data_IF_929217326564
#
_entry.id   IF_929217326564
#
_cell.length_a   1.000
_cell.length_b   1.000
_cell.length_c   1.000
_cell.angle_alpha   90.00
_cell.angle_beta   90.00
_cell.angle_gamma   90.00
#
_symmetry.space_group_name_H-M   'P 1'
#
loop_
_entity.id
_entity.type
_entity.pdbx_description
1 polymer ?
#
# COMPACT_ATOMS: atom_id res chain seq x y z
N UNK A 1 9.00 -13.53 9.23
CA UNK A 1 9.17 -12.17 8.30
C UNK A 1 9.97 -11.21 7.78
N UNK A 2 10.50 -11.81 6.37
CA UNK A 2 11.53 -10.52 5.68
C UNK A 2 10.62 -10.21 4.44
N UNK A 3 9.98 -8.95 4.82
CA UNK A 3 9.50 -7.91 3.68
C UNK A 3 10.64 -7.13 2.43
N UNK A 4 10.30 -7.44 1.87
CA UNK A 4 11.07 -6.92 -0.06
C UNK A 4 10.66 -5.53 -0.35
N UNK A 5 8.98 -5.94 -0.31
CA UNK A 5 9.32 -3.90 -0.71
C UNK A 5 7.53 -4.17 0.15
N UNK A 6 7.06 -2.62 0.26
CA UNK A 6 5.80 -1.94 0.44
C UNK A 6 5.53 -1.53 -0.83
N UNK A 7 4.04 -1.89 -1.34
CA UNK A 7 3.86 -0.87 -2.60
C UNK A 7 2.42 -0.26 -2.17
N UNK A 8 2.55 0.93 -2.38
CA UNK A 8 0.69 1.57 -2.66
C UNK A 8 0.48 1.65 -3.74
N UNK A 9 -0.60 1.45 -3.81
CA UNK A 9 -1.09 1.18 -5.86
C UNK A 9 -2.50 2.04 -5.44
N UNK A 10 -2.56 3.38 -6.41
CA UNK A 10 -4.18 4.22 -6.14
C UNK A 10 -4.47 3.89 -7.30
N UNK A 11 -5.85 3.71 -7.72
CA UNK A 11 -6.53 3.17 -9.36
C UNK A 11 -7.92 4.08 -8.93
N UNK A 12 -8.38 4.67 -9.96
CA UNK A 12 -9.86 5.82 -10.03
C UNK A 12 -10.55 4.48 -10.78
N UNK A 13 -10.90 3.16 -10.85
CA UNK A 13 -11.23 2.40 -11.98
C UNK A 13 -12.95 2.67 -12.17
N UNK A 14 -13.48 3.58 -11.90
CA UNK A 14 -14.89 4.37 -12.04
C UNK A 14 -14.59 4.94 -13.78
N UNK A 15 -13.40 5.70 -13.70
CA UNK A 15 -13.06 6.03 -15.19
C UNK A 15 -12.69 5.22 -16.18
N UNK A 16 -12.68 4.10 -16.39
CA UNK A 16 -12.66 3.33 -17.48
C UNK A 16 -11.51 3.43 -18.11
N UNK A 17 -11.39 3.53 -19.64
CA UNK A 17 -10.29 4.05 -20.52
C UNK A 17 -9.41 5.32 -20.13
N UNK A 18 -10.15 6.13 -18.58
CA UNK A 18 -9.39 7.41 -18.26
C UNK A 18 -8.87 6.73 -17.20
N UNK A 19 -8.87 5.61 -16.60
CA UNK A 19 -8.22 4.74 -15.35
C UNK A 19 -6.71 5.06 -15.45
N UNK A 20 -5.95 5.75 -14.08
CA UNK A 20 -4.68 5.62 -14.27
C UNK A 20 -4.10 5.26 -12.59
N UNK A 21 -3.50 4.22 -12.81
CA UNK A 21 -2.81 3.36 -11.64
C UNK A 21 -1.55 4.17 -11.50
N UNK A 22 -1.35 4.29 -10.13
CA UNK A 22 -0.24 5.51 -9.54
C UNK A 22 0.31 4.04 -8.58
N UNK A 23 1.34 3.77 -8.86
CA UNK A 23 2.23 3.10 -7.71
C UNK A 23 3.38 3.61 -7.08
N UNK A 24 3.61 3.68 -5.59
CA UNK A 24 4.73 4.16 -4.80
C UNK A 24 5.20 2.77 -4.27
N UNK A 25 6.40 2.57 -4.37
CA UNK A 25 7.08 1.43 -3.99
C UNK A 25 8.56 1.79 -3.22
N UNK A 26 8.49 0.98 -2.09
CA UNK A 26 9.34 1.25 -1.11
C UNK A 26 9.87 0.01 -1.12
N UNK A 27 11.28 -0.52 -1.55
CA UNK A 27 12.10 -1.57 -1.35
C UNK A 27 12.82 -1.79 -0.02
N UNK A 28 12.69 -2.24 0.67
CA UNK A 28 13.52 -2.86 2.03
C UNK A 28 14.86 -2.92 2.09
N UNK A 29 15.50 -1.76 2.18
CA UNK A 29 16.75 -1.52 2.01
C UNK A 29 17.44 -1.71 3.05
N UNK A 30 18.89 -0.74 3.17
CA UNK A 30 19.21 -0.70 4.84
C UNK A 30 19.04 0.31 5.32
N UNK A 31 18.74 1.64 4.53
CA UNK A 31 18.35 2.93 4.66
C UNK A 31 16.13 2.87 4.89
N UNK A 32 15.99 1.60 4.54
CA UNK A 32 14.35 1.73 4.89
C UNK A 32 14.05 0.79 5.77
N UNK A 33 14.64 -0.28 6.33
CA UNK A 33 14.13 -1.32 6.96
C UNK A 33 13.90 -0.96 8.51
N UNK A 34 14.66 -0.16 9.52
CA UNK A 34 13.81 0.49 10.69
C UNK A 34 12.54 1.36 10.56
N UNK A 35 12.45 2.05 9.54
CA UNK A 35 10.96 2.61 9.00
C UNK A 35 10.03 1.94 8.93
N UNK A 36 10.01 0.73 7.88
CA UNK A 36 9.49 -0.92 7.42
C UNK A 36 8.62 -1.21 8.64
N UNK A 37 9.88 -1.33 9.68
CA UNK A 37 9.21 -2.59 10.36
C UNK A 37 8.88 -1.80 11.66
N UNK A 38 9.38 -0.22 12.22
CA UNK A 38 8.47 0.26 12.78
C UNK A 38 6.97 0.32 12.30
N UNK A 39 6.94 0.68 11.08
CA UNK A 39 4.79 0.56 10.44
C UNK A 39 4.54 -0.79 10.96
N UNK A 40 5.22 -2.18 10.45
CA UNK A 40 4.89 -3.01 10.10
C UNK A 40 4.05 -3.91 12.20
N UNK A 41 5.39 -2.82 13.04
CA UNK A 41 5.46 -3.62 14.43
C UNK A 41 4.13 -2.40 14.63
N UNK A 42 3.64 -0.90 14.90
CA UNK A 42 2.96 -0.18 15.65
C UNK A 42 1.95 0.16 15.13
N UNK A 43 1.77 0.37 13.83
CA UNK A 43 0.80 0.62 12.78
C UNK A 43 -0.70 -0.97 13.63
N UNK A 44 -1.59 -0.41 13.78
CA UNK A 44 -2.41 -1.06 14.22
C UNK A 44 -3.72 -0.96 13.07
N UNK A 45 -4.13 -2.14 13.15
CA UNK A 45 -5.97 -2.46 11.93
C UNK A 45 -7.03 -2.39 12.26
N UNK A 46 -7.59 -1.15 11.82
CA UNK A 46 -9.10 -1.32 12.30
C UNK A 46 -9.20 -1.50 13.98
N UNK A 47 -7.64 -0.72 14.43
CA UNK A 47 -7.54 -0.76 16.12
C UNK A 47 -7.66 -2.07 16.76
N UNK A 48 -7.99 -3.63 16.20
CA UNK A 48 -7.87 -4.21 16.83
C UNK A 48 -6.53 -4.88 17.22
N UNK A 49 -5.67 -4.77 16.54
CA UNK A 49 -4.17 -5.77 16.45
C UNK A 49 -3.32 -4.68 15.48
N UNK A 50 -2.02 -5.35 15.43
CA UNK A 50 -0.40 -4.45 14.98
C UNK A 50 -1.04 -5.06 13.46
N UNK A 51 -0.41 -4.06 12.67
CA UNK A 51 0.06 -5.13 11.20
C UNK A 51 0.84 -6.42 11.10
N UNK A 52 1.76 -6.23 11.88
CA UNK A 52 2.10 -7.50 11.65
C UNK A 52 1.68 -9.17 12.27
N UNK A 53 0.72 -8.95 13.39
CA UNK A 53 -0.03 -9.51 13.85
C UNK A 53 -1.08 -10.11 12.87
N UNK A 54 -1.97 -9.24 12.38
CA UNK A 54 -2.81 -9.03 11.23
C UNK A 54 -2.04 -10.63 9.75
N UNK A 55 -1.22 -9.74 8.98
CA UNK A 55 0.02 -10.35 8.48
C UNK A 55 0.14 -12.18 8.62
N UNK A 56 0.14 -12.23 9.58
CA UNK A 56 0.51 -13.62 10.81
C UNK A 56 -0.89 -14.39 10.49
N UNK A 57 -1.85 -13.75 10.91
CA UNK A 57 -3.26 -14.27 10.90
C UNK A 57 -3.64 -14.81 9.23
N UNK A 58 -3.71 -13.81 8.59
CA UNK A 58 -3.63 -13.93 6.61
C UNK A 58 -2.79 -15.01 6.36
N UNK A 59 -1.64 -15.18 7.08
CA UNK A 59 -0.62 -16.30 6.70
C UNK A 59 -1.25 -17.59 7.01
N UNK A 60 -1.74 -17.40 8.03
CA UNK A 60 -2.09 -18.73 9.21
C UNK A 60 -3.40 -19.01 8.53
N UNK A 61 -4.38 -17.82 7.30
CA UNK A 61 -5.86 -18.03 7.85
C UNK A 61 -6.63 -18.21 8.97
N UNK A 62 -6.31 -17.44 10.23
CA UNK A 62 -6.95 -17.59 11.15
C UNK A 62 -7.94 -16.38 10.75
N UNK A 63 -9.44 -17.18 10.61
CA UNK A 63 -10.87 -16.79 10.14
C UNK A 63 -11.32 -15.98 11.13
N UNK A 64 -11.03 -16.64 12.81
CA UNK A 64 -11.40 -16.04 13.74
C UNK A 64 -10.84 -14.35 13.90
N UNK A 65 -9.69 -14.28 13.65
CA UNK A 65 -9.07 -13.20 13.98
C UNK A 65 -9.72 -12.07 12.66
N UNK A 66 -9.32 -12.54 11.48
CA UNK A 66 -9.89 -11.60 10.45
C UNK A 66 -11.29 -11.11 10.15
N UNK A 67 -12.01 -12.20 10.67
CA UNK A 67 -13.37 -12.03 11.08
C UNK A 67 -13.41 -10.94 12.12
N UNK A 68 -12.72 -10.71 13.28
CA UNK A 68 -12.84 -9.42 14.55
C UNK A 68 -12.40 -8.22 13.88
N UNK A 69 -11.56 -8.47 12.91
CA UNK A 69 -10.95 -7.07 11.77
C UNK A 69 -11.69 -6.50 10.83
N UNK A 70 -12.72 -7.80 10.32
CA UNK A 70 -13.30 -6.91 9.38
C UNK A 70 -14.82 -6.35 10.11
N UNK A 71 -15.33 -7.10 10.96
CA UNK A 71 -16.49 -6.97 12.08
C UNK A 71 -15.91 -5.20 12.86
N UNK A 72 -14.87 -4.78 12.61
CA UNK A 72 -14.32 -3.31 13.22
C UNK A 72 -14.08 -2.81 11.86
N UNK A 73 -13.91 -3.08 10.49
CA UNK A 73 -13.91 -2.44 9.30
C UNK A 73 -14.83 -0.97 9.14
N UNK A 74 -14.42 0.05 8.72
CA UNK A 74 -15.38 0.86 8.51
C UNK A 74 -15.89 0.83 7.13
N UNK A 75 -17.59 1.26 7.36
CA UNK A 75 -18.02 0.77 6.67
C UNK A 75 -18.12 2.09 5.65
N UNK A 76 -17.04 2.45 4.55
CA UNK A 76 -17.25 3.94 3.66
C UNK A 76 -17.93 3.00 2.33
N UNK A 77 -18.39 4.11 1.95
CA UNK A 77 -19.17 3.93 0.48
C UNK A 77 -17.70 4.21 -0.56
N UNK A 78 -17.99 3.83 -1.92
CA UNK A 78 -17.41 3.81 -3.15
C UNK A 78 -17.81 4.68 -3.93
N UNK A 79 -17.83 5.90 -4.42
CA UNK A 79 -18.04 7.24 -5.13
C UNK A 79 -17.68 6.73 -6.25
N UNK A 80 -18.40 7.12 -7.56
CA UNK A 80 -17.80 7.65 -8.59
C UNK A 80 -16.48 8.66 -9.07
N UNK A 81 -15.28 8.07 -9.22
CA UNK A 81 -14.21 8.91 -9.57
C UNK A 81 -13.56 8.99 -8.31
N UNK A 82 -13.93 8.52 -7.20
CA UNK A 82 -13.27 8.19 -5.83
C UNK A 82 -11.85 6.97 -6.37
N UNK A 83 -10.34 7.47 -5.68
CA UNK A 83 -9.64 6.50 -5.40
C UNK A 83 -9.65 5.49 -4.36
N UNK A 84 -9.65 4.25 -5.33
CA UNK A 84 -9.19 3.16 -4.54
C UNK A 84 -7.77 2.90 -4.25
N UNK A 85 -7.63 2.59 -3.09
CA UNK A 85 -5.57 2.36 -2.50
C UNK A 85 -5.60 1.22 -1.87
N UNK A 86 -4.79 0.27 -2.67
CA UNK A 86 -4.30 -1.06 -2.21
C UNK A 86 -2.90 -0.95 -1.57
N UNK A 87 -2.93 -1.72 -0.51
CA UNK A 87 -1.65 -1.49 -0.18
C UNK A 87 -1.02 -3.13 -0.30
N UNK A 88 0.23 -3.23 -0.40
CA UNK A 88 0.73 -4.66 -1.02
C UNK A 88 1.78 -4.70 -0.35
N UNK A 89 2.42 -6.33 0.25
CA UNK A 89 3.31 -6.38 0.90
C UNK A 89 4.09 -7.65 0.40
N UNK A 90 5.08 -7.55 -0.32
CA UNK A 90 6.22 -8.37 -0.66
C UNK A 90 6.86 -8.88 -0.22
N UNK A 91 7.36 -10.05 0.04
CA UNK A 91 7.84 -10.68 0.87
C UNK A 91 9.36 -11.53 0.53
N UNK A 92 10.40 -11.91 0.87
CA UNK A 92 11.71 -12.57 -0.17
C UNK A 92 11.47 -13.82 -0.75
N UNK A 93 9.83 -14.55 0.03
CA UNK A 93 9.57 -15.62 -0.30
C UNK A 93 8.79 -15.87 -1.92
N UNK A 94 8.95 -14.93 -2.47
CA UNK A 94 7.79 -14.17 -3.36
C UNK A 94 6.35 -14.34 -2.79
N UNK A 95 5.64 -14.53 -1.85
CA UNK A 95 4.64 -14.25 -1.22
C UNK A 95 3.87 -13.17 -1.04
N UNK A 96 2.86 -12.44 -0.98
CA UNK A 96 2.40 -11.19 -0.81
C UNK A 96 1.05 -11.11 -0.42
N UNK A 97 0.81 -10.26 0.62
CA UNK A 97 -0.21 -10.03 1.14
C UNK A 97 -0.67 -8.64 0.56
N UNK A 98 -2.32 -7.97 0.18
CA UNK A 98 -2.93 -7.02 -0.36
C UNK A 98 -3.66 -6.96 1.16
N UNK A 99 -3.74 -5.75 1.38
CA UNK A 99 -5.13 -4.70 1.64
C UNK A 99 -5.85 -3.96 1.17
N UNK A 100 -6.93 -4.43 0.26
CA UNK A 100 -7.26 -3.72 -0.65
C UNK A 100 -8.38 -2.62 0.26
N UNK A 101 -8.26 -1.61 -0.93
CA UNK A 101 -8.96 0.06 -0.07
C UNK A 101 -9.10 0.20 1.22
N UNK A 102 -7.62 0.40 1.44
CA UNK A 102 -7.22 0.81 2.88
C UNK A 102 -7.08 2.11 3.22
N UNK A 103 -8.01 2.78 2.49
CA UNK A 103 -8.31 4.41 3.07
C UNK A 103 -9.96 3.97 3.79
N UNK A 104 -11.10 3.03 3.19
CA UNK A 104 -11.97 2.71 3.06
C UNK A 104 -12.72 1.68 3.80
N UNK A 105 -11.72 0.61 3.69
CA UNK A 105 -12.16 -0.62 4.87
C UNK A 105 -11.51 -1.06 5.77
N UNK A 106 -9.79 -0.23 5.97
CA UNK A 106 -8.95 -0.10 6.92
C UNK A 106 -8.78 1.13 7.53
N UNK A 107 -8.98 1.16 9.08
CA UNK A 107 -8.25 2.04 9.70
C UNK A 107 -6.98 1.48 10.24
N UNK A 108 -5.92 2.07 9.55
CA UNK A 108 -4.48 1.98 9.20
C UNK A 108 -3.68 3.01 10.13
N UNK A 109 -3.47 2.70 11.62
CA UNK A 109 -2.57 4.18 12.49
C UNK A 109 -1.43 3.95 11.91
N UNK A 110 -0.61 5.45 12.16
CA UNK A 110 0.35 5.42 11.57
C UNK A 110 0.90 5.57 9.82
N UNK A 111 0.20 5.33 9.05
CA UNK A 111 -0.17 4.87 7.78
C UNK A 111 -0.10 6.69 7.08
N UNK A 112 -1.35 7.31 7.20
CA UNK A 112 -1.05 8.56 6.50
C UNK A 112 -0.85 9.20 6.16
N UNK A 113 0.05 10.05 7.59
CA UNK A 113 0.67 11.04 8.27
C UNK A 113 2.00 11.04 7.55
N UNK A 114 2.68 9.70 8.26
CA UNK A 114 4.24 9.09 8.87
C UNK A 114 4.69 8.45 7.45
N UNK A 115 3.67 7.55 7.44
CA UNK A 115 4.11 6.56 6.73
C UNK A 115 4.12 6.40 5.07
N UNK A 116 3.09 6.70 4.78
CA UNK A 116 2.59 7.56 2.72
C UNK A 116 3.30 8.44 2.78
N UNK A 117 4.04 9.29 3.44
CA UNK A 117 4.31 10.87 3.24
C UNK A 117 6.07 10.53 2.94
N UNK A 118 6.24 9.62 3.50
CA UNK A 118 7.37 8.91 3.44
C UNK A 118 8.06 7.80 2.39
N UNK A 119 6.85 7.14 1.58
CA UNK A 119 7.24 6.08 0.71
C UNK A 119 6.42 7.10 -0.66
N UNK A 120 5.76 8.19 -0.58
CA UNK A 120 6.01 8.91 -1.08
C UNK A 120 7.36 10.00 -1.59
N UNK A 121 8.08 10.57 -0.20
CA UNK A 121 9.70 11.00 -0.38
C UNK A 121 10.88 10.16 -0.76
N UNK A 122 10.75 8.80 -0.39
CA UNK A 122 11.44 7.39 -0.86
C UNK A 122 11.34 6.62 -1.52
N UNK A 123 10.09 6.54 -1.74
CA UNK A 123 9.89 5.13 -2.99
C UNK A 123 10.16 5.68 -4.26
N UNK A 124 10.01 4.91 -5.25
CA UNK A 124 10.10 4.80 -6.34
C UNK A 124 8.42 4.76 -6.85
N UNK A 125 7.80 5.90 -7.94
CA UNK A 125 6.94 6.45 -8.31
C UNK A 125 6.74 5.67 -9.65
N UNK A 126 5.65 4.89 -9.85
CA UNK A 126 5.59 4.16 -11.22
C UNK A 126 3.75 5.15 -11.61
N UNK A 127 3.40 5.03 -13.12
CA UNK A 127 2.21 5.48 -13.44
C UNK A 127 2.04 4.52 -14.63
N UNK A 128 0.73 4.17 -14.67
CA UNK A 128 0.44 3.67 -16.28
C UNK A 128 -1.15 3.76 -16.20
N UNK A 129 -1.25 3.45 -17.63
CA UNK A 129 -3.21 3.27 -17.72
C UNK A 129 -3.03 1.61 -17.85
N UNK A 130 -4.23 1.23 -17.57
CA UNK A 130 -4.22 -0.50 -17.65
C UNK A 130 -4.97 -0.51 -19.42
N UNK A 131 -5.60 0.52 -19.53
CA UNK A 131 -6.18 0.32 -21.09
C UNK A 131 -5.60 1.24 -22.60
N UNK A 132 -4.21 1.45 -22.19
CA UNK A 132 -3.20 2.24 -22.88
C UNK A 132 -2.89 1.08 -24.13
N UNK A 133 -3.28 0.83 -25.17
CA UNK A 133 -3.03 -0.38 -25.79
C UNK A 133 -0.98 -0.61 -25.59
N UNK A 134 -0.14 -1.28 -26.40
CA UNK A 134 1.05 -1.39 -26.04
C UNK A 134 2.25 -0.41 -26.80
N UNK A 135 1.87 0.87 -26.70
CA UNK A 135 2.70 1.58 -27.67
C UNK A 135 2.81 2.79 -26.15
N UNK A 136 1.99 3.35 -25.10
CA UNK A 136 2.30 3.88 -23.85
C UNK A 136 2.34 4.06 -22.77
N UNK A 137 3.69 2.90 -22.46
CA UNK A 137 4.45 3.14 -21.45
C UNK A 137 5.32 4.23 -21.25
N UNK A 138 4.92 5.04 -20.69
CA UNK A 138 5.94 6.43 -20.17
C UNK A 138 6.43 5.92 -18.38
N UNK A 139 7.20 5.37 -18.79
CA UNK A 139 8.51 5.25 -17.61
C UNK A 139 9.03 6.75 -16.99
N UNK A 140 8.16 7.20 -16.14
CA UNK A 140 8.83 8.51 -16.14
C UNK A 140 9.63 8.44 -14.68
N UNK A 141 10.52 7.81 -14.77
CA UNK A 141 11.94 8.27 -13.46
C UNK A 141 11.92 9.35 -13.33
N UNK A 142 11.02 9.86 -12.34
CA UNK A 142 11.43 11.64 -11.98
C UNK A 142 12.68 11.54 -10.88
N UNK A 143 14.00 11.33 -11.38
CA UNK A 143 15.13 11.92 -10.79
C UNK A 143 15.09 12.95 -9.78
N UNK A 144 14.31 13.54 -9.01
CA UNK A 144 14.50 14.52 -8.27
C UNK A 144 16.08 15.07 -7.93
N UNK A 145 16.86 16.24 -8.67
CA UNK A 145 17.67 16.56 -8.27
C UNK A 145 18.00 17.36 -7.58
N UNK A 146 18.88 17.17 -6.24
CA UNK A 146 18.92 17.51 -5.69
C UNK A 146 19.10 19.07 -5.34
N UNK A 147 18.35 20.24 -4.93
CA UNK A 147 18.84 21.40 -5.05
C UNK A 147 19.83 21.41 -3.98
N UNK A 148 21.09 21.41 -4.13
CA UNK A 148 22.12 22.64 -3.26
C UNK A 148 21.77 23.92 -4.03
N UNK A 149 21.38 24.33 -2.92
CA UNK A 149 22.04 25.99 -2.23
C UNK A 149 21.63 26.26 -1.15
#
# INVERSE_FOLDING_TARGET
MHIKSITLEHTNPSLGPHETITEITLVNSESHIKRINKFIDEARVNGVMTLRAYIEAVNSQDSKILDQVWKQAPKGELNEGETISNLHIHFEDNSSISLSDVYRRFNLTHFYAEFTAYMVEKGTLTRHKPFAGLQDYEVIEEKRKKRQD
#
